data_IF_252370167237
#
_entry.id   IF_252370167237
#
_cell.length_a   1.000
_cell.length_b   1.000
_cell.length_c   1.000
_cell.angle_alpha   90.00
_cell.angle_beta   90.00
_cell.angle_gamma   90.00
#
_symmetry.space_group_name_H-M   'P 1'
#
loop_
_entity.id
_entity.type
_entity.pdbx_description
1 polymer ?
#
# COMPACT_ATOMS: atom_id res chain seq x y z
N UNK A 1 -21.81 -4.40 6.59
CA UNK A 1 -21.24 -4.19 4.94
C UNK A 1 -22.18 -3.46 4.50
N UNK A 2 -21.85 -2.37 4.37
CA UNK A 2 -22.81 -1.06 4.27
C UNK A 2 -21.43 -0.14 3.13
N UNK A 3 -21.97 0.27 1.77
CA UNK A 3 -21.25 0.80 0.93
C UNK A 3 -20.40 2.60 1.49
N UNK A 4 -19.20 2.13 2.18
CA UNK A 4 -18.47 3.38 2.57
C UNK A 4 -18.15 3.92 1.19
N UNK A 5 -18.80 4.10 0.28
CA UNK A 5 -18.31 4.90 -1.02
C UNK A 5 -18.25 6.32 -0.65
N UNK A 6 -17.45 6.52 0.43
CA UNK A 6 -16.91 7.94 0.89
C UNK A 6 -15.30 7.73 1.02
N UNK A 7 -14.62 8.40 -0.42
CA UNK A 7 -13.03 8.85 -0.13
C UNK A 7 -12.27 7.68 0.04
N UNK A 8 -11.47 6.74 -0.99
CA UNK A 8 -10.52 6.01 -0.97
C UNK A 8 -9.00 6.90 -0.41
N UNK A 9 -9.02 8.51 -0.77
CA UNK A 9 -7.91 8.96 -0.17
C UNK A 9 -8.02 8.65 1.23
N UNK A 10 -8.29 8.23 2.70
CA UNK A 10 -8.22 7.90 3.79
C UNK A 10 -7.42 6.83 3.78
N UNK A 11 -8.13 5.90 3.01
CA UNK A 11 -7.31 4.52 3.02
C UNK A 11 -6.15 4.46 2.43
N UNK A 12 -6.12 5.05 1.25
CA UNK A 12 -5.01 5.41 0.46
C UNK A 12 -3.76 5.68 1.22
N UNK A 13 -4.00 6.77 1.87
CA UNK A 13 -3.08 7.53 3.30
C UNK A 13 -2.91 6.17 4.25
N UNK A 14 -3.97 5.73 5.01
CA UNK A 14 -3.98 4.40 6.08
C UNK A 14 -2.63 3.83 5.51
N UNK A 15 -2.82 3.10 3.73
CA UNK A 15 -1.83 1.70 3.43
C UNK A 15 -0.28 2.12 3.34
N UNK A 16 -0.49 3.92 2.56
CA UNK A 16 0.79 4.65 2.32
C UNK A 16 1.69 4.38 3.95
N UNK A 17 1.23 4.59 4.95
CA UNK A 17 1.91 4.70 6.17
C UNK A 17 1.90 3.45 6.38
N UNK A 18 1.43 2.55 6.50
CA UNK A 18 1.76 0.77 6.48
C UNK A 18 2.61 0.92 5.69
N UNK A 19 2.72 0.97 4.55
CA UNK A 19 3.77 0.24 3.30
C UNK A 19 4.90 1.55 3.89
N UNK A 20 5.09 2.49 4.35
CA UNK A 20 6.51 3.10 4.99
C UNK A 20 6.55 2.20 6.12
N UNK A 21 5.95 2.01 6.95
CA UNK A 21 6.54 1.42 7.95
C UNK A 21 7.23 0.17 7.96
N UNK A 22 6.05 -0.72 7.34
CA UNK A 22 7.29 -2.22 6.67
C UNK A 22 7.83 -2.08 5.91
N UNK A 23 7.85 -1.43 4.95
CA UNK A 23 8.87 -1.81 4.44
C UNK A 23 10.50 0.02 4.38
N UNK A 24 10.11 0.76 4.75
CA UNK A 24 10.92 1.94 5.05
C UNK A 24 10.75 2.86 3.72
N UNK A 25 9.90 2.84 3.30
CA UNK A 25 9.53 3.36 1.71
C UNK A 25 9.12 4.60 2.19
N UNK A 26 9.77 5.77 1.46
CA UNK A 26 8.87 7.11 0.82
C UNK A 26 7.59 7.17 0.46
N UNK A 27 6.57 8.15 1.39
CA UNK A 27 5.48 8.82 1.14
C UNK A 27 5.18 8.66 -0.19
N UNK A 28 5.73 9.02 -1.61
CA UNK A 28 5.65 8.72 -2.75
C UNK A 28 5.55 7.23 -3.44
N UNK A 29 6.76 6.94 -3.33
CA UNK A 29 6.92 5.59 -3.80
C UNK A 29 5.69 4.37 -2.78
N UNK A 30 5.71 4.69 -1.63
CA UNK A 30 4.28 4.02 -1.12
C UNK A 30 3.25 4.02 -1.76
N UNK A 31 2.75 5.29 -1.77
CA UNK A 31 1.60 5.60 -2.78
C UNK A 31 1.49 5.08 -3.87
N UNK A 32 2.55 5.43 -4.53
CA UNK A 32 2.94 4.58 -6.73
C UNK A 32 2.40 3.46 -6.40
N UNK A 33 3.37 2.46 -5.41
CA UNK A 33 3.00 0.94 -5.04
C UNK A 33 1.69 0.41 -4.65
N UNK A 34 1.16 1.26 -3.98
CA UNK A 34 -0.47 1.20 -3.70
C UNK A 34 -1.18 1.36 -4.55
N UNK A 35 -1.68 2.59 -5.26
CA UNK A 35 -2.10 2.82 -6.51
C UNK A 35 -2.27 1.39 -7.64
N UNK A 36 -0.48 1.18 -7.97
CA UNK A 36 -0.06 0.23 -8.68
C UNK A 36 -0.71 -1.10 -9.14
N UNK A 37 -0.66 -1.79 -7.11
CA UNK A 37 -0.79 -3.15 -6.94
C UNK A 37 -2.45 -2.89 -6.47
N UNK A 38 -2.96 -2.09 -5.87
CA UNK A 38 -4.65 -1.88 -5.47
C UNK A 38 -4.75 -2.50 -4.16
N UNK A 39 -3.62 -3.17 -3.40
CA UNK A 39 -3.94 -3.33 -2.21
C UNK A 39 -2.59 -3.78 -1.14
N UNK A 40 -2.30 -3.20 -0.09
CA UNK A 40 -1.17 -3.42 1.02
C UNK A 40 -0.31 -4.77 1.10
N UNK A 41 -1.21 -5.97 0.78
CA UNK A 41 -0.77 -7.22 1.08
C UNK A 41 0.09 -7.28 -0.35
N UNK A 42 -0.70 -7.07 -0.99
CA UNK A 42 0.03 -7.11 -2.81
C UNK A 42 1.27 -6.38 -2.67
N UNK A 43 1.45 -5.54 -2.20
CA UNK A 43 2.80 -4.81 -2.38
C UNK A 43 3.34 -5.30 -1.48
N UNK A 44 3.71 -5.97 0.04
CA UNK A 44 4.19 -6.65 0.89
C UNK A 44 4.59 -8.00 -0.09
N UNK A 45 3.26 -8.65 -0.33
CA UNK A 45 3.80 -10.13 -1.08
C UNK A 45 4.85 -9.75 -2.07
N UNK A 46 5.16 -8.64 -3.22
CA UNK A 46 5.50 -8.85 -4.12
C UNK A 46 6.90 -8.03 -4.06
N UNK A 47 7.03 -7.35 -3.13
CA UNK A 47 8.39 -6.90 -2.26
C UNK A 47 8.73 -8.25 -1.61
N UNK A 48 8.45 -8.84 -0.81
CA UNK A 48 8.82 -9.89 -0.32
C UNK A 48 8.87 -11.20 -1.21
N UNK A 49 8.79 -11.41 -2.14
CA UNK A 49 8.86 -12.23 -3.42
C UNK A 49 10.25 -11.83 -4.51
N UNK A 50 10.37 -10.77 -4.17
CA UNK A 50 12.09 -9.82 -5.32
C UNK A 50 13.20 -10.17 -4.00
N UNK A 51 13.19 -9.82 -2.96
CA UNK A 51 14.30 -10.55 -2.37
C UNK A 51 14.29 -11.61 -2.26
N UNK A 52 13.88 -12.68 -2.78
CA UNK A 52 14.01 -13.92 -2.57
C UNK A 52 14.31 -14.55 -3.74
N UNK A 53 14.86 -13.84 -4.64
CA UNK A 53 15.92 -14.15 -5.86
C UNK A 53 17.07 -13.33 -6.26
#
# INVERSE_FOLDING_TARGET
MVDMQLTNKKLVERGTRMLMDELGYNKTKAKKLLLEYGSVRKVIRNERKKNNK
#
